data_IF_202602919077
#
_entry.id   IF_202602919077
#
_cell.length_a   1.000
_cell.length_b   1.000
_cell.length_c   1.000
_cell.angle_alpha   90.00
_cell.angle_beta   90.00
_cell.angle_gamma   90.00
#
_symmetry.space_group_name_H-M   'P 1'
#
loop_
_entity.id
_entity.type
_entity.pdbx_description
1 polymer ?
#
# COMPACT_ATOMS: atom_id res chain seq x y z
N UNK A 1 -42.18 -57.86 6.44
CA UNK A 1 -40.89 -57.73 6.96
C UNK A 1 -40.59 -56.75 6.28
N UNK A 2 -40.67 -55.55 6.77
CA UNK A 2 -40.37 -54.14 6.48
C UNK A 2 -39.38 -53.43 6.95
N UNK A 3 -38.42 -53.14 5.88
CA UNK A 3 -37.29 -52.41 6.06
C UNK A 3 -37.51 -51.10 5.87
N UNK A 4 -37.17 -50.56 7.14
CA UNK A 4 -36.71 -48.84 6.86
C UNK A 4 -36.24 -48.29 6.55
N UNK A 5 -35.84 -47.07 5.31
CA UNK A 5 -34.73 -46.75 4.79
C UNK A 5 -34.72 -45.55 5.81
N UNK A 6 -33.65 -45.22 6.46
CA UNK A 6 -33.60 -44.21 7.06
C UNK A 6 -32.85 -43.14 6.54
N UNK A 7 -33.28 -41.61 6.31
CA UNK A 7 -32.91 -40.80 5.54
C UNK A 7 -31.41 -39.74 5.72
N UNK A 8 -30.38 -39.61 4.56
CA UNK A 8 -29.23 -39.04 5.35
C UNK A 8 -29.39 -37.05 5.57
N UNK A 9 -28.57 -37.37 6.96
CA UNK A 9 -28.66 -36.21 7.56
C UNK A 9 -27.71 -34.84 6.35
N UNK A 10 -28.61 -34.06 6.11
CA UNK A 10 -28.22 -32.62 5.18
C UNK A 10 -27.36 -31.70 6.42
N UNK A 11 -25.85 -32.24 5.58
CA UNK A 11 -24.92 -31.12 6.42
C UNK A 11 -25.60 -29.60 6.08
N UNK A 12 -26.08 -28.92 6.90
CA UNK A 12 -26.12 -27.73 6.44
C UNK A 12 -24.72 -26.90 6.17
N UNK A 13 -24.21 -26.55 5.54
CA UNK A 13 -22.78 -25.90 5.15
C UNK A 13 -23.68 -24.06 5.91
N UNK A 14 -23.13 -23.79 7.08
CA UNK A 14 -23.26 -22.23 7.34
C UNK A 14 -22.91 -21.48 6.44
N UNK A 15 -22.96 -21.03 5.76
CA UNK A 15 -22.71 -19.99 4.24
C UNK A 15 -22.17 -18.99 5.17
N UNK A 16 -21.64 -18.35 5.77
CA UNK A 16 -21.33 -17.08 6.53
C UNK A 16 -21.35 -15.95 5.39
N UNK A 17 -22.31 -15.36 5.14
CA UNK A 17 -22.14 -13.97 4.14
C UNK A 17 -22.13 -13.28 5.07
N UNK A 18 -20.63 -12.91 4.82
CA UNK A 18 -20.42 -11.41 4.98
C UNK A 18 -20.33 -10.37 4.40
N UNK A 19 -22.11 -10.02 4.88
CA UNK A 19 -22.90 -8.57 4.32
C UNK A 19 -22.14 -7.66 5.04
N UNK A 20 -21.00 -7.22 4.08
CA UNK A 20 -20.69 -5.57 4.22
C UNK A 20 -21.83 -5.24 5.11
N UNK A 21 -21.16 -4.69 6.14
CA UNK A 21 -22.56 -3.37 6.89
C UNK A 21 -22.11 -2.24 5.86
N UNK A 22 -23.00 -1.92 5.45
CA UNK A 22 -23.56 -0.71 4.36
C UNK A 22 -23.19 0.58 5.22
N UNK A 23 -22.16 0.99 5.49
CA UNK A 23 -21.86 1.81 6.00
C UNK A 23 -22.65 3.30 5.45
N UNK A 24 -23.08 3.97 6.39
CA UNK A 24 -24.42 4.94 5.67
C UNK A 24 -23.93 6.17 4.35
N UNK A 25 -23.58 5.77 3.20
CA UNK A 25 -23.07 6.53 2.32
C UNK A 25 -23.36 8.00 2.40
N UNK A 26 -24.43 8.44 3.11
CA UNK A 26 -24.70 9.85 3.15
C UNK A 26 -23.99 11.16 3.54
N UNK A 27 -22.36 10.40 3.68
CA UNK A 27 -21.77 11.73 3.94
C UNK A 27 -21.68 12.18 2.38
N UNK A 28 -21.33 13.35 2.26
CA UNK A 28 -21.16 13.99 1.39
C UNK A 28 -19.62 13.54 0.46
N UNK A 29 -20.49 13.09 -0.67
CA UNK A 29 -19.18 12.12 -1.61
C UNK A 29 -17.99 12.85 -1.81
N UNK A 30 -16.84 11.62 -1.26
CA UNK A 30 -15.27 12.74 -1.42
C UNK A 30 -14.76 13.24 -2.85
N UNK A 31 -15.58 13.18 -3.67
CA UNK A 31 -15.84 13.31 -5.34
C UNK A 31 -16.37 14.84 -5.45
N UNK A 32 -17.33 15.96 -4.28
CA UNK A 32 -17.36 16.96 -4.06
C UNK A 32 -16.15 17.50 -3.79
N UNK A 33 -15.73 17.04 -2.81
CA UNK A 33 -14.52 18.32 -1.64
C UNK A 33 -13.43 17.90 -2.72
N UNK A 34 -13.65 16.98 -3.43
CA UNK A 34 -11.98 16.71 -4.50
C UNK A 34 -12.09 17.81 -4.94
N UNK A 35 -13.31 18.23 -6.01
CA UNK A 35 -13.31 19.35 -7.21
C UNK A 35 -13.48 20.68 -6.49
N UNK A 36 -13.86 21.11 -5.08
CA UNK A 36 -13.00 22.25 -4.53
C UNK A 36 -11.38 22.36 -4.08
N UNK A 37 -10.86 21.47 -4.03
CA UNK A 37 -9.63 21.41 -3.30
C UNK A 37 -8.62 22.06 -4.43
N UNK A 38 -7.86 23.57 -3.11
CA UNK A 38 -6.95 24.00 -3.88
C UNK A 38 -5.68 23.37 -4.55
N UNK A 39 -5.27 22.19 -4.45
CA UNK A 39 -4.26 21.11 -5.02
C UNK A 39 -4.91 19.91 -4.71
N UNK A 40 -4.31 19.14 -5.61
CA UNK A 40 -5.30 17.40 -6.33
C UNK A 40 -4.30 16.71 -5.21
N UNK A 41 -4.65 16.08 -4.50
CA UNK A 41 -4.63 15.26 -3.29
C UNK A 41 -5.07 13.35 -4.13
N UNK A 42 -3.91 12.66 -3.66
CA UNK A 42 -4.09 11.18 -4.63
C UNK A 42 -2.94 10.59 -3.67
N UNK A 43 -4.19 9.65 -2.83
CA UNK A 43 -5.59 9.31 -2.68
C UNK A 43 -6.26 10.48 -1.47
N UNK A 44 -7.26 11.39 -1.97
CA UNK A 44 -7.90 12.12 -1.01
C UNK A 44 -8.16 11.66 -0.03
N UNK A 45 -7.93 12.43 0.96
CA UNK A 45 -8.22 12.05 2.37
C UNK A 45 -9.89 12.00 2.67
N UNK A 46 -9.85 10.84 3.85
CA UNK A 46 -11.59 10.99 4.16
C UNK A 46 -11.97 12.02 4.32
N UNK A 47 -11.77 12.90 5.30
CA UNK A 47 -12.17 13.95 5.00
C UNK A 47 -11.22 15.38 5.72
N UNK A 48 -11.07 16.45 4.43
CA UNK A 48 -10.95 17.94 4.54
C UNK A 48 -11.92 18.83 4.64
N UNK A 49 -11.09 20.02 5.71
CA UNK A 49 -11.92 21.05 6.04
C UNK A 49 -10.93 22.30 5.43
N UNK A 50 -11.51 22.87 4.56
CA UNK A 50 -10.26 23.86 3.81
C UNK A 50 -10.46 25.21 4.80
N UNK A 51 -9.61 25.62 5.33
CA UNK A 51 -9.89 27.31 6.17
C UNK A 51 -8.92 28.64 4.96
N UNK A 52 -8.97 29.61 5.34
CA UNK A 52 -8.53 30.68 4.66
C UNK A 52 -7.12 30.69 5.10
N UNK A 53 -6.13 31.00 4.66
CA UNK A 53 -5.05 31.71 4.44
C UNK A 53 -4.15 30.36 4.38
N UNK A 54 -2.69 30.57 3.92
CA UNK A 54 -1.40 29.75 3.78
C UNK A 54 -0.54 29.59 5.26
N UNK A 55 0.03 28.45 5.31
CA UNK A 55 1.22 28.04 5.94
C UNK A 55 2.50 28.12 5.72
N UNK A 56 3.69 29.05 5.81
CA UNK A 56 4.62 29.32 4.99
C UNK A 56 5.58 27.66 5.06
N UNK A 57 6.35 27.35 3.65
CA UNK A 57 6.80 25.69 4.02
C UNK A 57 7.52 25.63 4.54
N UNK A 58 8.41 26.57 5.34
CA UNK A 58 9.22 27.21 6.46
C UNK A 58 8.92 26.77 8.23
N UNK A 59 7.72 27.03 8.04
CA UNK A 59 7.00 26.66 9.15
C UNK A 59 7.47 25.55 9.95
N UNK A 60 7.08 25.37 11.48
CA UNK A 60 7.49 24.33 12.31
C UNK A 60 6.61 23.41 11.86
N UNK A 61 6.76 22.04 12.11
CA UNK A 61 6.07 20.45 12.06
C UNK A 61 6.36 19.67 13.08
N UNK A 62 5.04 20.12 13.92
CA UNK A 62 5.36 19.31 15.27
C UNK A 62 4.39 17.80 14.92
N UNK A 63 5.21 16.70 15.62
CA UNK A 63 4.10 15.54 15.40
C UNK A 63 3.82 14.97 16.42
N UNK A 64 2.87 14.37 17.03
CA UNK A 64 2.43 13.62 18.49
C UNK A 64 1.89 12.59 17.73
N UNK A 65 2.49 11.92 18.21
CA UNK A 65 1.50 10.24 18.41
C UNK A 65 0.65 10.17 19.66
N UNK A 66 -0.68 9.43 18.99
CA UNK A 66 -1.44 9.34 19.90
C UNK A 66 -2.13 7.79 20.17
N UNK A 67 -1.84 6.60 20.33
CA UNK A 67 -2.79 5.02 19.94
C UNK A 67 -4.09 4.94 20.28
N UNK A 68 -4.65 5.63 21.15
CA UNK A 68 -6.00 6.21 20.99
C UNK A 68 -6.84 6.51 19.72
N UNK A 69 -5.76 7.45 18.85
CA UNK A 69 -6.77 7.40 17.60
C UNK A 69 -6.89 6.32 17.13
N UNK A 70 -6.34 5.33 17.12
CA UNK A 70 -6.46 3.77 16.40
C UNK A 70 -7.68 3.50 16.78
N UNK A 71 -8.72 4.04 17.53
CA UNK A 71 -10.01 3.17 18.28
C UNK A 71 -11.25 4.57 16.96
N UNK A 72 -10.46 5.37 16.86
CA UNK A 72 -11.45 6.49 15.72
C UNK A 72 -11.49 6.35 14.54
N UNK A 73 -10.23 6.25 14.31
CA UNK A 73 -9.90 6.40 12.74
C UNK A 73 -8.88 5.06 12.30
N UNK A 74 -8.45 3.80 13.10
CA UNK A 74 -7.61 2.79 12.93
C UNK A 74 -6.15 2.77 13.24
N UNK A 75 -5.66 1.41 12.53
CA UNK A 75 -4.23 1.49 12.02
C UNK A 75 -3.85 2.47 10.77
N UNK A 76 -2.91 3.26 10.96
CA UNK A 76 -2.35 4.18 9.82
C UNK A 76 -3.12 5.30 9.93
N UNK A 77 -4.27 5.36 10.65
CA UNK A 77 -4.61 6.80 10.83
C UNK A 77 -3.87 7.89 11.05
N UNK A 78 -4.75 9.34 10.44
CA UNK A 78 -3.81 10.26 11.02
C UNK A 78 -4.80 11.47 11.23
N UNK A 79 -4.50 12.87 11.75
CA UNK A 79 -4.88 13.74 11.27
C UNK A 79 -3.67 15.03 11.41
N UNK A 80 -4.37 15.82 10.48
CA UNK A 80 -3.33 17.15 10.21
C UNK A 80 -3.69 18.56 10.19
N UNK A 81 -3.28 19.39 10.93
CA UNK A 81 -3.92 20.67 11.41
C UNK A 81 -2.72 21.45 10.58
N UNK A 82 -3.51 22.21 9.54
CA UNK A 82 -2.25 23.09 9.17
C UNK A 82 -3.04 24.61 9.60
N UNK A 83 -1.93 25.82 9.77
CA UNK A 83 -1.89 26.95 10.31
C UNK A 83 -0.82 27.92 9.74
N UNK A 84 -1.40 29.18 9.68
CA UNK A 84 -0.32 30.28 9.25
C UNK A 84 1.17 30.22 10.42
N UNK A 85 0.94 29.75 11.67
CA UNK A 85 1.80 29.47 12.28
C UNK A 85 2.40 27.84 13.10
N UNK A 86 2.25 27.07 11.95
CA UNK A 86 3.00 25.66 11.82
C UNK A 86 1.90 25.00 11.34
N UNK A 87 2.40 23.52 11.62
CA UNK A 87 1.79 22.61 11.06
C UNK A 87 1.78 21.29 12.07
N UNK A 88 0.56 20.76 12.56
CA UNK A 88 0.54 19.69 13.67
C UNK A 88 0.42 18.47 12.99
N UNK A 89 0.85 17.46 13.23
CA UNK A 89 0.62 15.95 12.66
C UNK A 89 -0.02 15.20 14.08
N UNK A 90 -1.19 14.55 14.15
CA UNK A 90 -0.73 13.57 15.09
C UNK A 90 -1.82 12.17 14.58
N UNK A 91 -1.25 11.06 15.01
CA UNK A 91 -0.87 9.84 14.23
C UNK A 91 -1.39 8.57 15.11
N UNK A 92 -2.04 7.60 14.66
CA UNK A 92 -2.23 6.40 15.68
C UNK A 92 -0.68 5.83 15.99
N UNK A 93 0.22 6.33 14.83
CA UNK A 93 1.27 4.86 15.09
C UNK A 93 2.26 5.69 13.85
N UNK A 94 3.67 4.66 13.51
CA UNK A 94 4.69 5.73 12.76
C UNK A 94 4.11 5.49 11.36
N UNK A 95 3.14 4.87 11.13
CA UNK A 95 2.77 4.80 9.37
C UNK A 95 1.81 5.59 9.48
N UNK A 96 0.68 6.07 10.12
CA UNK A 96 0.04 7.35 10.36
C UNK A 96 1.30 8.83 9.95
N UNK A 97 1.60 8.84 11.01
CA UNK A 97 2.70 10.08 10.78
C UNK A 97 3.44 9.94 9.50
N UNK A 98 3.60 8.53 8.62
CA UNK A 98 4.38 8.83 7.47
C UNK A 98 3.71 8.69 6.39
N UNK A 99 2.50 8.64 6.42
CA UNK A 99 1.36 8.96 5.29
C UNK A 99 0.67 9.92 5.44
N UNK A 100 0.51 11.26 6.45
CA UNK A 100 0.81 12.38 6.70
C UNK A 100 1.31 13.12 6.11
N UNK A 101 2.49 13.02 6.36
CA UNK A 101 4.13 13.37 5.53
C UNK A 101 3.79 13.54 4.23
N UNK A 102 3.31 12.13 3.67
CA UNK A 102 2.77 12.21 1.79
C UNK A 102 2.23 13.36 1.75
N UNK A 103 0.91 13.11 2.65
CA UNK A 103 -0.30 14.40 2.12
C UNK A 103 0.49 15.56 2.14
N UNK A 104 1.11 15.67 2.87
CA UNK A 104 1.90 17.45 2.99
C UNK A 104 2.62 17.24 2.32
N UNK A 105 3.50 16.48 1.24
CA UNK A 105 4.62 16.90 0.32
C UNK A 105 3.70 17.08 -0.61
N UNK A 106 2.28 16.41 -0.89
CA UNK A 106 1.67 16.67 -2.09
C UNK A 106 1.06 18.43 -2.07
N UNK A 107 0.52 18.62 -0.73
CA UNK A 107 -0.27 20.11 -0.55
C UNK A 107 0.97 20.96 -0.45
N UNK A 108 2.20 21.23 -0.09
CA UNK A 108 3.23 22.03 -0.46
C UNK A 108 3.98 21.42 -1.65
N UNK A 109 3.58 20.77 -2.60
CA UNK A 109 3.51 20.72 -4.26
C UNK A 109 4.11 22.03 -5.12
N UNK A 110 3.22 22.94 -4.39
CA UNK A 110 2.88 24.15 -5.63
C UNK A 110 3.48 25.52 -4.83
N UNK A 111 4.06 25.52 -3.27
CA UNK A 111 4.37 26.50 -2.75
C UNK A 111 3.89 26.24 -1.24
N UNK A 112 3.13 27.75 -0.57
CA UNK A 112 3.18 27.25 1.12
C UNK A 112 1.42 26.29 0.68
N UNK A 113 1.81 25.98 2.20
CA UNK A 113 0.59 24.65 2.45
C UNK A 113 -1.00 25.86 2.63
N UNK A 114 -1.50 25.44 2.27
CA UNK A 114 -3.40 25.92 1.88
C UNK A 114 -3.43 25.58 3.55
N UNK A 115 -4.17 26.27 4.42
CA UNK A 115 -4.73 25.90 5.76
C UNK A 115 -6.16 24.71 5.83
N UNK A 116 -5.92 24.02 6.46
CA UNK A 116 -6.55 22.83 6.67
C UNK A 116 -6.68 22.00 7.84
N UNK A 117 -7.99 21.10 8.15
CA UNK A 117 -8.08 20.09 8.99
C UNK A 117 -8.17 18.83 8.03
N UNK A 118 -7.89 18.02 8.55
CA UNK A 118 -7.39 16.40 7.87
C UNK A 118 -7.82 15.68 8.63
N UNK A 119 -8.64 14.52 8.66
CA UNK A 119 -8.51 13.48 9.01
C UNK A 119 -8.50 12.06 7.98
N UNK A 120 -7.64 11.02 8.36
CA UNK A 120 -7.50 10.50 7.19
C UNK A 120 -7.25 9.19 7.75
N UNK A 121 -7.94 8.10 6.95
CA UNK A 121 -7.63 6.26 7.96
C UNK A 121 -7.62 5.67 6.12
N UNK A 122 -7.15 4.40 5.88
CA UNK A 122 -7.32 3.75 4.75
C UNK A 122 -8.36 2.84 5.30
N UNK A 123 -9.39 3.17 4.05
CA UNK A 123 -10.16 2.31 3.81
C UNK A 123 -10.09 1.06 3.73
N UNK A 124 -8.97 0.85 3.60
CA UNK A 124 -8.57 -1.01 3.22
C UNK A 124 -7.35 -1.17 3.92
N UNK A 125 -7.04 -2.57 4.71
CA UNK A 125 -5.59 -2.98 5.12
C UNK A 125 -4.75 -2.73 4.58
N UNK A 126 -4.98 -3.64 2.94
CA UNK A 126 -4.32 -4.04 2.65
C UNK A 126 -4.69 -3.45 1.00
N UNK A 127 -3.44 -2.30 0.49
CA UNK A 127 -3.47 -1.57 -0.57
C UNK A 127 -1.94 -2.00 -1.45
N UNK A 128 -2.31 -3.12 -2.41
CA UNK A 128 -1.46 -3.70 -2.94
C UNK A 128 -0.80 -3.34 -4.06
N UNK A 129 0.19 -3.06 -4.74
CA UNK A 129 0.40 -3.32 -6.60
C UNK A 129 1.22 -4.53 -6.46
N UNK A 130 1.42 -5.03 -7.85
CA UNK A 130 1.95 -6.53 -8.32
C UNK A 130 2.75 -6.48 -9.31
N UNK A 131 3.71 -6.56 -9.36
CA UNK A 131 4.91 -6.77 -10.28
C UNK A 131 5.18 -7.88 -10.66
N UNK A 132 4.76 -8.38 -12.31
CA UNK A 132 5.47 -9.62 -12.00
C UNK A 132 6.94 -9.65 -12.80
N UNK A 133 8.12 -9.75 -12.15
CA UNK A 133 9.38 -9.50 -12.00
C UNK A 133 9.71 -10.98 -13.36
N UNK A 134 8.84 -12.31 -13.31
CA UNK A 134 9.28 -13.44 -13.83
C UNK A 134 8.87 -13.67 -15.25
N UNK A 135 8.38 -12.87 -15.65
CA UNK A 135 8.05 -12.07 -17.49
C UNK A 135 8.79 -11.03 -17.54
N UNK A 136 9.17 -9.89 -16.67
CA UNK A 136 9.74 -8.23 -17.00
C UNK A 136 10.31 -8.42 -15.70
N UNK A 137 11.87 -8.62 -16.16
CA UNK A 137 12.95 -8.14 -14.89
C UNK A 137 12.64 -6.71 -14.92
N UNK A 138 12.75 -6.26 -13.67
CA UNK A 138 12.96 -5.04 -13.10
C UNK A 138 14.47 -4.91 -12.34
N UNK A 139 15.10 -3.49 -12.87
CA UNK A 139 16.73 -3.54 -12.00
C UNK A 139 16.04 -3.12 -10.22
N UNK A 140 16.79 -3.07 -9.71
CA UNK A 140 16.69 -2.81 -8.03
C UNK A 140 16.51 -1.84 -7.95
N UNK A 141 17.18 -0.46 -9.03
CA UNK A 141 16.95 0.98 -8.90
C UNK A 141 15.80 1.15 -9.11
N UNK A 142 14.89 0.51 -10.21
CA UNK A 142 13.16 0.95 -10.81
C UNK A 142 12.75 0.16 -9.88
N UNK A 143 12.56 -0.76 -9.15
CA UNK A 143 11.95 -1.21 -7.97
C UNK A 143 11.56 -0.39 -7.10
N UNK A 144 12.71 0.06 -6.42
CA UNK A 144 12.83 1.12 -5.58
C UNK A 144 12.16 2.56 -6.12
N UNK A 145 11.97 2.58 -7.38
CA UNK A 145 11.30 3.81 -7.64
C UNK A 145 9.67 3.77 -7.43
N UNK A 146 9.80 2.17 -8.19
CA UNK A 146 7.98 1.90 -8.10
C UNK A 146 7.60 2.05 -6.23
N UNK A 147 8.78 1.68 -6.03
CA UNK A 147 7.97 1.86 -4.07
C UNK A 147 7.91 3.22 -3.36
N UNK A 148 8.90 3.90 -3.80
CA UNK A 148 8.81 5.35 -4.02
C UNK A 148 7.38 5.68 -4.58
N UNK A 149 6.86 5.84 -5.50
CA UNK A 149 5.91 5.97 -5.79
C UNK A 149 4.80 5.50 -4.69
N UNK A 150 4.30 3.95 -4.57
CA UNK A 150 3.63 3.27 -4.13
C UNK A 150 3.44 4.39 -3.02
N UNK A 151 4.55 4.53 -1.98
CA UNK A 151 4.49 5.29 -0.60
C UNK A 151 4.27 6.57 -0.77
N UNK A 152 4.23 7.52 -2.09
CA UNK A 152 3.47 8.30 -2.21
C UNK A 152 1.70 8.61 -2.46
N UNK A 153 1.61 7.27 -2.95
CA UNK A 153 0.15 7.02 -3.32
C UNK A 153 -0.48 6.38 -1.77
N UNK A 154 0.16 6.12 -0.84
CA UNK A 154 -0.07 5.13 0.18
C UNK A 154 -0.04 3.68 0.37
N UNK A 155 0.22 3.34 -0.88
CA UNK A 155 -0.17 1.71 -0.93
C UNK A 155 1.14 1.33 -0.50
N UNK A 156 0.48 -0.28 0.81
CA UNK A 156 1.62 -0.25 1.62
C UNK A 156 2.17 -2.15 1.68
N UNK A 157 1.37 -2.58 0.15
CA UNK A 157 2.26 -3.71 -0.16
C UNK A 157 2.61 -4.32 -1.23
N UNK A 158 3.72 -4.53 -1.32
CA UNK A 158 4.34 -4.97 -2.70
C UNK A 158 3.89 -6.55 -2.76
N UNK A 159 3.30 -6.49 -3.91
CA UNK A 159 3.44 -8.49 -4.44
C UNK A 159 4.55 -8.56 -5.55
N UNK A 160 5.14 -9.33 -5.52
CA UNK A 160 6.63 -9.35 -6.04
C UNK A 160 6.62 -10.64 -6.36
N UNK A 161 5.80 -11.15 -7.56
CA UNK A 161 6.24 -12.14 -8.80
C UNK A 161 7.29 -12.30 -8.60
N UNK A 162 8.06 -13.76 -8.35
CA UNK A 162 9.01 -13.76 -9.07
C UNK A 162 9.83 -15.08 -9.82
N UNK A 163 9.13 -15.73 -9.76
CA UNK A 163 9.02 -17.04 -10.43
C UNK A 163 7.92 -17.09 -11.78
N UNK A 164 7.96 -16.98 -13.12
CA UNK A 164 7.45 -17.76 -14.20
C UNK A 164 8.18 -18.62 -15.32
N UNK A 165 7.40 -18.84 -16.56
CA UNK A 165 7.69 -19.60 -17.73
C UNK A 165 9.17 -19.48 -18.25
N UNK A 166 9.23 -17.68 -18.11
CA UNK A 166 10.84 -17.42 -18.93
C UNK A 166 12.00 -17.34 -18.02
N UNK A 167 12.06 -17.69 -16.90
CA UNK A 167 12.58 -17.30 -16.21
C UNK A 167 12.48 -17.28 -14.41
N UNK A 168 13.31 -17.74 -13.70
CA UNK A 168 13.38 -17.86 -12.29
C UNK A 168 14.58 -16.50 -11.80
N UNK A 169 13.87 -15.81 -11.05
CA UNK A 169 14.28 -14.36 -10.60
C UNK A 169 14.99 -13.95 -9.05
N UNK A 170 14.75 -15.30 -8.25
CA UNK A 170 15.83 -14.98 -7.10
C UNK A 170 17.48 -15.76 -7.26
N UNK A 171 18.01 -15.45 -6.84
CA UNK A 171 19.27 -16.28 -6.83
C UNK A 171 19.32 -17.30 -5.78
N UNK A 172 19.99 -18.77 -6.59
CA UNK A 172 19.59 -19.61 -5.92
C UNK A 172 21.17 -20.53 -5.96
N UNK A 173 21.49 -20.58 -4.90
CA UNK A 173 22.89 -21.26 -4.51
C UNK A 173 22.95 -22.36 -4.81
N UNK A 174 22.02 -23.10 -4.16
CA UNK A 174 21.87 -24.53 -3.61
C UNK A 174 21.57 -25.54 -5.46
N UNK A 175 20.40 -24.81 -6.11
CA UNK A 175 20.47 -25.22 -7.49
C UNK A 175 20.88 -23.92 -8.96
N UNK A 176 21.88 -23.26 -8.74
CA UNK A 176 22.82 -22.67 -9.38
C UNK A 176 21.87 -22.94 -11.30
N UNK A 177 21.48 -24.23 -11.57
CA UNK A 177 20.98 -24.45 -12.79
C UNK A 177 19.89 -23.49 -13.09
N UNK A 178 18.88 -22.85 -11.59
CA UNK A 178 17.96 -22.18 -11.73
C UNK A 178 17.93 -21.02 -12.53
N UNK A 179 19.01 -20.56 -12.03
CA UNK A 179 19.64 -18.64 -12.58
C UNK A 179 20.53 -18.59 -13.98
N UNK A 180 21.12 -20.12 -14.55
CA UNK A 180 21.71 -20.01 -15.69
C UNK A 180 21.00 -19.35 -16.89
N UNK A 181 21.21 -18.48 -17.80
CA UNK A 181 20.26 -18.06 -18.79
C UNK A 181 20.42 -18.56 -19.96
N UNK A 182 21.18 -19.61 -20.09
CA UNK A 182 20.83 -20.52 -21.37
C UNK A 182 20.08 -21.51 -21.34
N UNK A 183 19.28 -21.79 -19.81
CA UNK A 183 17.81 -22.58 -19.34
C UNK A 183 16.75 -21.51 -19.37
N UNK A 184 16.46 -20.78 -19.72
CA UNK A 184 15.80 -19.95 -19.81
C UNK A 184 14.95 -19.82 -21.21
N UNK A 185 13.97 -19.27 -21.06
CA UNK A 185 13.22 -19.42 -22.38
C UNK A 185 13.37 -18.54 -23.58
N UNK A 186 13.94 -18.63 -24.55
CA UNK A 186 14.18 -18.12 -25.89
C UNK A 186 13.02 -16.55 -25.90
N UNK A 187 13.50 -15.77 -26.25
CA UNK A 187 12.55 -14.68 -26.96
C UNK A 187 11.71 -14.10 -26.04
N UNK A 188 12.29 -14.15 -24.77
CA UNK A 188 11.32 -13.49 -23.70
C UNK A 188 12.35 -12.63 -23.10
N UNK A 189 12.29 -11.98 -21.94
CA UNK A 189 12.94 -11.25 -20.95
C UNK A 189 13.83 -12.29 -20.20
N UNK A 190 14.69 -12.62 -20.73
CA UNK A 190 15.81 -13.80 -20.21
C UNK A 190 17.16 -13.23 -18.97
N UNK A 191 17.12 -12.02 -19.02
CA UNK A 191 18.14 -11.34 -18.44
C UNK A 191 17.54 -11.09 -17.29
N UNK A 192 18.65 -11.11 -15.75
CA UNK A 192 18.32 -10.49 -14.96
C UNK A 192 18.12 -11.75 -13.42
N UNK A 193 18.55 -11.54 -12.43
CA UNK A 193 18.37 -12.60 -11.63
C UNK A 193 18.94 -11.46 -10.29
N UNK A 194 18.32 -11.53 -9.08
CA UNK A 194 18.03 -10.68 -7.56
C UNK A 194 19.17 -11.93 -7.45
N UNK A 195 20.02 -10.98 -6.77
CA UNK A 195 20.68 -11.41 -5.22
C UNK A 195 20.48 -11.39 -4.14
N UNK A 196 20.71 -12.34 -3.18
CA UNK A 196 20.05 -12.21 -2.06
C UNK A 196 20.67 -10.85 -1.07
N UNK A 197 21.92 -10.07 -1.65
CA UNK A 197 22.06 -9.19 -1.14
C UNK A 197 21.22 -7.64 -1.99
N UNK A 198 20.65 -7.95 -2.88
CA UNK A 198 19.88 -7.07 -3.58
C UNK A 198 18.37 -7.54 -3.11
N UNK A 199 18.00 -8.29 -3.03
CA UNK A 199 16.71 -8.44 -2.32
C UNK A 199 16.88 -8.14 -0.44
N UNK A 200 17.86 -8.38 0.16
CA UNK A 200 17.50 -7.76 1.31
C UNK A 200 17.87 -6.17 1.44
N UNK A 201 18.31 -5.28 0.53
CA UNK A 201 18.26 -3.90 -0.05
C UNK A 201 17.22 -3.43 0.28
N UNK A 202 16.47 -4.25 -0.96
CA UNK A 202 15.26 -3.79 -1.16
C UNK A 202 13.98 -3.76 -0.15
N UNK A 203 14.06 -4.75 0.80
CA UNK A 203 13.46 -5.17 1.93
C UNK A 203 13.72 -4.00 2.41
N UNK A 204 14.84 -3.54 3.26
CA UNK A 204 15.37 -2.70 3.74
C UNK A 204 14.35 -1.51 3.58
N UNK A 205 14.61 -1.16 2.39
CA UNK A 205 14.41 0.34 1.58
C UNK A 205 12.90 -0.12 1.50
N UNK A 206 11.69 -0.86 1.16
CA UNK A 206 10.10 -0.80 1.42
C UNK A 206 9.93 -0.53 2.72
N UNK A 207 10.74 -1.36 3.53
CA UNK A 207 10.28 -1.13 5.09
C UNK A 207 10.04 0.20 5.60
N UNK A 208 11.20 1.04 5.21
CA UNK A 208 11.51 2.48 5.65
C UNK A 208 10.75 3.33 5.26
N UNK A 209 9.63 2.80 3.93
CA UNK A 209 8.67 3.21 3.68
C UNK A 209 7.09 2.87 3.38
N UNK A 210 6.96 1.44 4.48
CA UNK A 210 5.57 1.67 5.15
C UNK A 210 5.23 0.69 4.18
N UNK A 211 6.23 0.07 2.97
CA UNK A 211 5.83 -0.97 2.04
C UNK A 211 5.66 -2.22 2.49
N UNK A 212 4.78 -3.15 2.26
CA UNK A 212 5.52 -4.14 3.18
C UNK A 212 5.36 -5.49 1.93
N UNK A 213 7.17 -6.21 1.53
CA UNK A 213 7.37 -6.87 0.35
C UNK A 213 6.76 -8.55 0.97
N UNK A 214 5.47 -8.63 -0.77
CA UNK A 214 4.77 -10.03 -0.10
C UNK A 214 6.05 -10.95 -1.75
N UNK A 215 6.80 -11.55 -1.44
CA UNK A 215 7.78 -12.42 -2.38
C UNK A 215 6.77 -13.79 -3.14
N UNK A 216 6.21 -13.47 -4.21
CA UNK A 216 5.77 -14.65 -5.11
C UNK A 216 6.95 -16.19 -5.19
N UNK A 217 6.71 -17.00 -4.88
CA UNK A 217 7.51 -18.60 -5.97
C UNK A 217 6.42 -19.16 -6.18
N UNK A 218 5.95 -19.38 -7.13
CA UNK A 218 4.95 -20.45 -7.76
C UNK A 218 5.59 -21.90 -8.18
N UNK A 219 4.50 -22.79 -7.78
CA UNK A 219 5.28 -24.23 -7.93
C UNK A 219 3.40 -25.00 -8.36
N UNK A 220 3.82 -25.95 -8.50
CA UNK A 220 4.68 -26.50 -10.03
C UNK A 220 4.52 -25.90 -11.19
N UNK A 221 3.59 -24.66 -11.34
CA UNK A 221 3.07 -23.87 -12.55
C UNK A 221 3.91 -22.50 -12.41
N UNK A 222 4.08 -21.92 -13.25
CA UNK A 222 4.68 -20.44 -12.96
C UNK A 222 6.17 -20.63 -12.81
N UNK A 223 6.72 -21.82 -12.93
CA UNK A 223 8.44 -22.07 -12.24
C UNK A 223 9.16 -22.52 -13.49
#
# INVERSE_FOLDING_TARGET
MRLSLSAPLLASGLMLCFTPSHGDWTSPHPLQQEKDAPVPLIPFPSQVDWKTGTCPKKAPVSVKKNASLSKTLGKEGYELRIRPNGILITAADDAGVFYARRTLDQLGARGDYPCCDIQDSPAFAIRCFMHDAGRHFRTVETLKADIDEMARLKINAFHWHLTDYPAWRIQCKKYPVLNDPSKRIQGRDVNGTYSYDQIRDLFRYARERHVQIIPEIDMPGHS
#
